data_IF_092548443095
#
_entry.id   IF_092548443095
#
_cell.length_a   1.000
_cell.length_b   1.000
_cell.length_c   1.000
_cell.angle_alpha   90.00
_cell.angle_beta   90.00
_cell.angle_gamma   90.00
#
_symmetry.space_group_name_H-M   'P 1'
#
loop_
_entity.id
_entity.type
_entity.pdbx_description
1 polymer ?
#
# COMPACT_ATOMS: atom_id res chain seq x y z
N UNK A 1 19.48 18.19 14.62
CA UNK A 1 18.84 16.26 14.19
C UNK A 1 19.88 16.70 12.44
N UNK A 2 21.74 15.81 12.44
CA UNK A 2 22.03 15.50 11.83
C UNK A 2 21.65 14.71 10.24
N UNK A 3 22.32 14.79 9.30
CA UNK A 3 21.51 14.19 8.42
C UNK A 3 21.42 12.49 8.41
N UNK A 4 22.75 12.17 8.53
CA UNK A 4 22.34 10.68 9.15
C UNK A 4 21.38 10.34 10.11
N UNK A 5 21.11 11.01 10.97
CA UNK A 5 20.13 10.69 11.83
C UNK A 5 19.08 10.26 11.67
N UNK A 6 18.68 11.66 10.30
CA UNK A 6 17.23 12.17 9.86
C UNK A 6 17.45 10.89 8.51
N UNK A 7 18.07 10.44 8.26
CA UNK A 7 18.29 9.40 7.35
C UNK A 7 17.92 7.69 7.74
N UNK A 8 18.30 7.72 8.84
CA UNK A 8 17.98 6.33 9.85
C UNK A 8 16.74 6.71 10.28
N UNK A 9 16.16 7.37 10.60
CA UNK A 9 14.30 7.75 11.12
C UNK A 9 13.67 7.75 9.64
N UNK A 10 14.32 8.44 8.82
CA UNK A 10 13.07 8.08 7.10
C UNK A 10 13.21 6.46 6.89
N UNK A 11 14.73 5.76 7.28
CA UNK A 11 14.42 4.43 6.67
C UNK A 11 13.42 3.38 8.08
N UNK A 12 13.67 3.90 9.25
CA UNK A 12 12.76 3.04 10.18
C UNK A 12 11.34 3.12 9.83
N UNK A 13 10.96 4.18 8.93
CA UNK A 13 9.31 4.57 8.71
C UNK A 13 8.95 4.18 6.96
N UNK A 14 10.03 3.74 6.37
CA UNK A 14 10.18 2.53 5.32
C UNK A 14 10.12 1.91 5.56
N UNK A 15 10.97 0.95 6.40
CA UNK A 15 10.66 -0.18 6.90
C UNK A 15 8.98 -1.10 7.62
N UNK A 16 8.43 0.14 8.37
CA UNK A 16 6.99 -0.06 8.53
C UNK A 16 5.91 -0.22 7.33
N UNK A 17 6.18 0.69 6.37
CA UNK A 17 5.74 1.05 5.19
C UNK A 17 5.75 -0.54 4.41
N UNK A 18 6.64 -1.19 4.58
CA UNK A 18 7.31 -2.21 3.89
C UNK A 18 6.40 -3.63 4.22
N UNK A 19 6.72 -3.66 5.54
CA UNK A 19 5.95 -4.80 6.47
C UNK A 19 4.05 -4.61 6.39
N UNK A 20 3.33 -3.30 6.17
CA UNK A 20 2.31 -3.46 5.59
C UNK A 20 1.49 -4.09 4.43
N UNK A 21 2.98 -3.64 3.45
CA UNK A 21 2.79 -3.84 2.19
C UNK A 21 3.76 -5.39 1.66
N UNK A 22 3.98 -5.69 2.53
CA UNK A 22 4.50 -7.32 2.54
C UNK A 22 3.12 -8.20 3.10
N UNK A 23 2.68 -7.47 4.14
CA UNK A 23 2.06 -8.59 4.87
C UNK A 23 0.59 -8.62 3.77
N UNK A 24 0.28 -7.57 2.55
CA UNK A 24 -0.94 -7.22 2.02
C UNK A 24 -0.55 -8.16 0.70
N UNK A 25 0.40 -7.91 0.08
CA UNK A 25 0.98 -8.21 -1.18
C UNK A 25 1.93 -9.72 -1.64
N UNK A 26 2.03 -10.10 0.20
CA UNK A 26 2.61 -11.73 -0.03
C UNK A 26 1.93 -12.51 0.68
N UNK A 27 2.13 -11.92 1.70
CA UNK A 27 1.38 -12.86 2.79
C UNK A 27 -0.36 -13.75 2.71
N UNK A 28 -1.22 -12.34 2.89
CA UNK A 28 -2.61 -12.36 2.90
C UNK A 28 -2.94 -12.83 0.58
N UNK A 29 -1.96 -12.30 -0.15
CA UNK A 29 -2.15 -12.15 -1.22
C UNK A 29 -2.16 -14.28 -2.22
N UNK A 30 -0.97 -14.47 -0.88
CA UNK A 30 -1.08 -15.86 -0.88
C UNK A 30 -1.93 -16.63 -0.47
N UNK A 31 -2.15 -16.21 0.78
CA UNK A 31 -3.56 -17.30 1.64
C UNK A 31 -4.75 -16.91 -0.10
N UNK A 32 -5.34 -16.31 -0.03
CA UNK A 32 -6.22 -16.17 -0.72
C UNK A 32 -6.46 -16.76 -2.00
N UNK A 33 -5.21 -16.73 -3.09
CA UNK A 33 -4.48 -17.68 -4.05
C UNK A 33 -4.51 -19.00 -3.68
N UNK A 34 -4.34 -19.76 -2.41
CA UNK A 34 -4.05 -21.31 -2.26
C UNK A 34 -5.16 -21.76 -1.23
N UNK A 35 -4.95 -21.01 -0.19
CA UNK A 35 -5.53 -21.69 1.41
C UNK A 35 -7.29 -21.43 1.64
N UNK A 36 -7.51 -20.25 1.23
CA UNK A 36 -8.69 -19.40 1.42
C UNK A 36 -9.72 -19.95 0.66
N UNK A 37 -10.48 -20.45 2.21
CA UNK A 37 -12.06 -20.28 1.65
C UNK A 37 -12.81 -19.60 1.00
N UNK A 38 -13.74 -19.79 0.22
CA UNK A 38 -14.46 -18.87 -1.19
C UNK A 38 -15.16 -18.12 0.35
N UNK A 39 -16.12 -18.16 1.08
CA UNK A 39 -16.63 -17.52 2.32
C UNK A 39 -15.88 -16.54 2.72
N UNK A 40 -14.22 -16.74 2.89
CA UNK A 40 -13.81 -15.59 4.07
C UNK A 40 -13.28 -14.89 3.21
N UNK A 41 -13.89 -14.45 1.86
CA UNK A 41 -12.88 -13.06 0.90
C UNK A 41 -13.52 -11.93 1.77
N UNK A 42 -14.97 -11.96 2.35
CA UNK A 42 -15.61 -10.97 2.84
C UNK A 42 -15.12 -10.90 4.41
N UNK A 43 -14.06 -11.00 4.86
CA UNK A 43 -13.41 -10.86 5.96
C UNK A 43 -11.87 -10.48 6.25
N UNK A 44 -11.30 -11.08 4.66
CA UNK A 44 -9.79 -10.96 4.40
C UNK A 44 -9.93 -9.67 3.49
N UNK A 45 -10.87 -9.46 2.78
CA UNK A 45 -11.40 -7.46 1.95
C UNK A 45 -11.54 -6.54 2.84
N UNK A 46 -11.81 -7.02 4.27
CA UNK A 46 -11.98 -6.07 5.26
C UNK A 46 -10.41 -6.08 6.00
N UNK A 47 -9.76 -6.98 6.11
CA UNK A 47 -8.47 -6.73 6.76
C UNK A 47 -7.36 -6.23 6.18
N UNK A 48 -7.19 -6.59 4.59
CA UNK A 48 -6.82 -5.23 3.65
C UNK A 48 -7.04 -3.77 3.47
N UNK A 49 -8.33 -3.67 3.65
CA UNK A 49 -8.80 -2.57 3.51
C UNK A 49 -8.12 -1.55 5.05
N UNK A 50 -8.64 -2.69 5.88
CA UNK A 50 -7.68 -2.00 7.44
C UNK A 50 -6.05 -1.42 7.53
N UNK A 51 -5.40 -2.83 6.95
CA UNK A 51 -3.97 -2.81 6.38
C UNK A 51 -3.61 -1.23 5.65
N UNK A 52 -4.42 -1.06 4.60
CA UNK A 52 -4.25 -0.05 3.74
C UNK A 52 -4.51 1.03 3.95
N UNK A 53 -5.36 1.38 5.40
CA UNK A 53 -5.35 2.52 6.32
C UNK A 53 -4.69 2.56 6.47
N UNK A 54 -3.76 1.52 7.51
CA UNK A 54 -2.60 2.08 8.12
C UNK A 54 -1.50 2.62 7.44
N UNK A 55 -1.33 1.70 6.30
CA UNK A 55 0.04 2.53 5.25
C UNK A 55 -0.69 3.78 4.87
N UNK A 56 -1.67 3.88 4.83
CA UNK A 56 -1.87 5.24 4.17
C UNK A 56 -1.66 6.37 5.41
N UNK A 57 -1.85 5.95 6.62
CA UNK A 57 -1.46 7.10 7.68
C UNK A 57 -0.16 7.16 7.69
N UNK A 58 0.76 6.38 7.65
CA UNK A 58 2.45 6.19 7.80
C UNK A 58 2.72 6.89 6.10
N UNK A 59 2.40 7.12 5.38
CA UNK A 59 2.56 7.56 4.16
C UNK A 59 1.92 9.76 4.26
N UNK A 60 0.82 9.79 5.01
CA UNK A 60 0.36 10.92 5.06
C UNK A 60 0.59 11.69 6.38
N UNK A 61 1.75 10.80 6.92
CA UNK A 61 2.57 11.46 8.04
C UNK A 61 3.69 13.05 7.86
N UNK A 62 2.99 13.61 8.83
CA UNK A 62 3.59 14.87 8.51
C UNK A 62 5.42 14.78 8.47
N UNK A 63 5.64 14.01 9.66
CA UNK A 63 7.36 13.94 9.77
C UNK A 63 7.80 13.08 8.54
N UNK A 64 6.85 12.04 7.87
CA UNK A 64 7.39 11.29 6.64
C UNK A 64 7.35 12.18 5.76
N UNK A 65 6.90 13.18 5.84
CA UNK A 65 6.40 14.14 4.17
C UNK A 65 7.70 15.07 4.53
N UNK A 66 8.09 15.78 5.79
CA UNK A 66 9.61 16.71 6.00
C UNK A 66 10.24 15.71 5.36
N UNK A 67 10.64 14.62 5.81
CA UNK A 67 11.75 13.81 5.30
C UNK A 67 11.90 13.86 4.32
N UNK A 68 11.14 13.46 3.18
CA UNK A 68 11.25 12.89 1.96
C UNK A 68 11.10 13.73 0.99
N UNK A 69 10.67 15.08 1.89
CA UNK A 69 10.99 16.73 1.33
C UNK A 69 12.69 16.93 1.70
N UNK A 70 12.85 16.90 2.21
CA UNK A 70 14.75 17.42 2.80
C UNK A 70 15.36 16.50 1.62
N UNK A 71 14.84 15.20 1.83
CA UNK A 71 15.82 14.34 1.35
C UNK A 71 16.23 14.57 -0.50
N UNK A 72 14.37 15.13 -0.93
CA UNK A 72 14.45 15.27 -2.41
C UNK A 72 15.09 16.35 -2.83
N UNK A 73 15.85 17.87 -1.71
CA UNK A 73 16.78 18.55 -2.76
C UNK A 73 17.89 18.50 -2.00
N UNK A 74 18.73 17.26 -1.43
CA UNK A 74 19.91 17.34 -0.90
C UNK A 74 21.06 16.86 -1.75
N UNK A 75 21.79 17.47 -2.13
CA UNK A 75 23.09 17.51 -2.80
C UNK A 75 23.83 16.32 -2.32
N UNK A 76 23.62 16.11 -0.82
CA UNK A 76 24.29 14.33 -0.39
C UNK A 76 23.67 13.36 -1.02
N UNK A 77 22.65 13.43 -1.64
CA UNK A 77 22.44 12.01 -1.79
C UNK A 77 23.26 11.28 -2.80
N UNK A 78 23.32 10.07 -2.89
CA UNK A 78 23.62 8.83 -3.82
C UNK A 78 22.25 8.41 -3.90
N UNK A 79 22.89 7.82 -5.51
CA UNK A 79 22.00 7.79 -6.85
C UNK A 79 21.04 6.97 -6.55
N UNK A 80 21.01 6.03 -5.89
CA UNK A 80 20.22 4.85 -5.20
C UNK A 80 19.32 5.73 -3.85
N UNK A 81 19.44 6.70 -3.12
CA UNK A 81 18.89 7.41 -1.88
C UNK A 81 17.95 8.30 -2.88
N UNK A 82 18.50 9.15 -4.02
CA UNK A 82 17.66 9.82 -4.83
C UNK A 82 16.29 8.97 -5.31
N UNK A 83 16.96 7.77 -6.09
CA UNK A 83 16.01 6.91 -6.62
C UNK A 83 15.18 6.49 -6.01
N UNK A 84 15.56 6.30 -4.55
CA UNK A 84 13.91 5.70 -3.83
C UNK A 84 13.20 7.11 -3.40
N UNK A 85 13.88 8.29 -2.74
CA UNK A 85 13.14 9.06 -2.89
C UNK A 85 12.17 9.25 -3.79
N UNK A 86 12.34 9.55 -5.10
CA UNK A 86 11.57 10.47 -6.14
C UNK A 86 10.57 9.05 -6.04
N UNK A 87 10.72 7.82 -5.91
CA UNK A 87 9.34 6.81 -6.01
C UNK A 87 8.76 6.75 -4.98
N UNK A 88 9.33 7.12 -3.63
CA UNK A 88 8.57 7.43 -2.32
C UNK A 88 7.43 8.78 -2.40
N UNK A 89 8.04 9.60 -2.88
CA UNK A 89 7.45 10.99 -3.65
C UNK A 89 5.96 10.76 -4.24
N UNK A 90 6.50 10.00 -5.34
CA UNK A 90 5.47 9.52 -6.38
C UNK A 90 4.14 8.64 -5.96
N UNK A 91 4.26 7.77 -4.96
CA UNK A 91 3.91 6.65 -4.59
C UNK A 91 2.55 7.49 -3.13
N UNK A 92 3.38 8.61 -2.46
CA UNK A 92 2.73 9.00 -1.60
C UNK A 92 2.03 10.06 -2.24
N UNK A 93 2.52 10.93 -3.47
CA UNK A 93 1.35 12.02 -3.60
C UNK A 93 -0.10 10.94 -4.78
N UNK A 94 0.36 10.15 -5.06
CA UNK A 94 -0.74 9.06 -5.92
C UNK A 94 -1.68 9.00 -4.63
N UNK A 95 -1.21 8.13 -3.72
CA UNK A 95 -1.95 7.76 -2.35
C UNK A 95 -2.59 8.52 -1.96
N UNK A 96 -2.03 9.86 -1.76
CA UNK A 96 -3.00 10.94 -0.44
C UNK A 96 -4.01 12.07 -1.46
N UNK A 97 -3.61 11.53 -3.30
CA UNK A 97 -4.81 12.28 -3.88
C UNK A 97 -6.29 11.74 -3.40
N UNK A 98 -6.40 10.76 -2.81
CA UNK A 98 -7.21 10.02 -2.69
C UNK A 98 -8.11 10.01 -1.13
N UNK A 99 -8.71 10.56 -0.71
CA UNK A 99 -9.00 10.54 1.20
C UNK A 99 -8.80 8.93 1.67
N UNK A 100 -8.77 8.91 2.73
CA UNK A 100 -8.60 7.83 3.40
C UNK A 100 -9.81 6.13 3.07
N UNK A 101 -10.76 7.16 3.59
CA UNK A 101 -11.98 6.00 3.64
C UNK A 101 -12.15 6.16 2.32
N UNK A 102 -12.34 6.71 1.14
CA UNK A 102 -12.51 6.38 -0.14
C UNK A 102 -11.29 5.27 -0.65
N UNK A 103 -9.90 5.23 0.04
CA UNK A 103 -8.68 4.56 -0.69
C UNK A 103 -9.06 2.82 -0.03
N UNK A 104 -9.81 3.23 1.28
CA UNK A 104 -9.99 2.14 2.27
C UNK A 104 -11.13 0.90 0.95
N UNK A 105 -12.05 1.65 0.90
CA UNK A 105 -13.49 1.28 -0.12
C UNK A 105 -12.93 0.75 -0.99
N UNK A 106 -12.05 1.36 -1.78
CA UNK A 106 -11.18 0.94 -2.85
C UNK A 106 -10.73 -0.56 -3.02
N UNK A 107 -9.79 -0.22 -1.75
CA UNK A 107 -8.89 -1.55 -1.58
C UNK A 107 -9.74 -2.83 -1.51
N UNK A 108 -11.26 -2.44 -0.61
CA UNK A 108 -11.95 -3.64 -0.28
C UNK A 108 -12.87 -4.12 -1.62
N UNK A 109 -13.39 -3.20 -1.97
CA UNK A 109 -13.92 -2.96 -3.86
C UNK A 109 -13.08 -4.21 -4.38
N UNK A 110 -11.54 -3.90 -4.69
CA UNK A 110 -10.83 -4.65 -5.46
C UNK A 110 -10.74 -6.37 -5.17
N UNK A 111 -10.09 -6.03 -3.64
CA UNK A 111 -10.25 -7.52 -2.80
C UNK A 111 -11.89 -8.29 -3.50
N UNK A 112 -12.79 -8.43 -3.23
CA UNK A 112 -13.92 -8.53 -3.69
C UNK A 112 -14.09 -8.84 -5.33
N UNK A 113 -13.81 -7.92 -6.02
CA UNK A 113 -14.16 -7.77 -7.27
C UNK A 113 -13.31 -8.92 -8.20
N UNK A 114 -12.10 -8.90 -7.43
CA UNK A 114 -11.43 -10.37 -8.07
C UNK A 114 -11.66 -11.55 -7.71
N UNK A 115 -12.52 -11.73 -6.62
CA UNK A 115 -13.01 -12.89 -6.11
C UNK A 115 -14.25 -13.17 -7.49
N UNK A 116 -15.07 -12.14 -7.33
CA UNK A 116 -16.08 -11.91 -8.34
C UNK A 116 -15.41 -12.61 -9.83
N UNK A 117 -14.49 -12.26 -10.41
CA UNK A 117 -14.00 -11.97 -11.37
C UNK A 117 -13.69 -13.93 -12.11
N UNK A 118 -12.66 -14.43 -10.72
CA UNK A 118 -12.30 -15.68 -10.69
C UNK A 118 -13.30 -16.82 -11.20
N UNK A 119 -14.26 -16.26 -10.18
CA UNK A 119 -15.72 -16.90 -10.72
C UNK A 119 -16.67 -16.79 -11.56
N UNK A 120 -16.49 -15.80 -11.56
CA UNK A 120 -17.38 -15.66 -13.08
C UNK A 120 -16.34 -16.03 -14.68
N UNK A 121 -14.81 -16.25 -14.88
CA UNK A 121 -14.64 -17.05 -15.18
C UNK A 121 -14.76 -18.09 -15.25
N UNK A 122 -14.62 -19.20 -13.71
CA UNK A 122 -14.78 -20.32 -13.72
C UNK A 122 -16.21 -21.16 -14.58
N UNK A 123 -17.15 -20.21 -13.95
CA UNK A 123 -18.48 -20.35 -14.76
C UNK A 123 -18.69 -19.92 -15.87
N UNK A 124 -17.85 -19.14 -16.73
CA UNK A 124 -17.88 -18.73 -18.12
C UNK A 124 -19.51 -17.42 -18.26
N UNK A 125 -19.77 -17.18 -17.28
CA UNK A 125 -20.76 -16.29 -17.17
C UNK A 125 -20.33 -14.99 -16.47
N UNK A 126 -20.18 -13.74 -16.85
CA UNK A 126 -20.12 -12.57 -16.87
C UNK A 126 -21.08 -11.38 -16.85
N UNK A 127 -22.34 -12.07 -16.55
CA UNK A 127 -23.12 -11.73 -16.18
C UNK A 127 -22.90 -10.22 -14.92
N UNK A 128 -22.59 -10.53 -13.83
CA UNK A 128 -22.24 -9.37 -12.82
C UNK A 128 -21.37 -8.47 -13.26
N UNK A 129 -20.87 -8.29 -14.28
CA UNK A 129 -20.04 -7.13 -14.98
C UNK A 129 -21.03 -6.15 -15.99
N UNK A 130 -22.09 -6.08 -15.65
CA UNK A 130 -23.23 -5.31 -16.62
C UNK A 130 -23.94 -4.44 -16.01
#
# INVERSE_FOLDING_TARGET
MTYQSQLTELRGMIEKIEYYKYTTDALIYWDKITYMPRNAIEYRSKVMSFLAGEQYRLLSDSRFQKLIRFFNGNAQNVFVTNAMIRRLIRNSESIRAVPEAEYQKYVELIAVSEQVWAEAKEKNDFSCFR
#
